data_IF_817059970550
#
_entry.id   IF_817059970550
#
_cell.length_a   1.000
_cell.length_b   1.000
_cell.length_c   1.000
_cell.angle_alpha   90.00
_cell.angle_beta   90.00
_cell.angle_gamma   90.00
#
_symmetry.space_group_name_H-M   'P 1'
#
loop_
_entity.id
_entity.type
_entity.pdbx_description
1 polymer ?
#
# COMPACT_ATOMS: atom_id res chain seq x y z
N UNK A 1 20.17 18.31 17.65
CA UNK A 1 18.82 17.50 18.39
C UNK A 1 18.82 16.37 18.23
N UNK A 2 18.52 16.08 19.64
CA UNK A 2 18.06 14.23 19.79
C UNK A 2 16.76 13.72 19.04
N UNK A 3 17.21 12.22 18.93
CA UNK A 3 15.85 11.82 17.73
C UNK A 3 14.39 11.90 18.72
N UNK A 4 14.14 12.18 20.06
CA UNK A 4 13.41 12.49 20.33
C UNK A 4 12.67 13.87 20.53
N UNK A 5 13.45 14.79 20.12
CA UNK A 5 13.39 16.52 19.94
C UNK A 5 12.66 16.24 18.82
N UNK A 6 13.09 15.47 17.73
CA UNK A 6 12.84 15.68 16.23
C UNK A 6 10.90 15.08 16.10
N UNK A 7 10.95 14.25 16.93
CA UNK A 7 9.74 13.59 17.21
C UNK A 7 8.73 14.47 17.45
N UNK A 8 8.71 15.33 18.65
CA UNK A 8 8.02 16.15 18.96
C UNK A 8 8.20 17.20 18.26
N UNK A 9 8.79 17.86 17.82
CA UNK A 9 9.18 18.82 16.61
C UNK A 9 8.05 18.57 15.44
N UNK A 10 7.90 17.40 14.90
CA UNK A 10 7.21 16.73 13.74
C UNK A 10 5.85 16.68 14.41
N UNK A 11 5.45 16.61 15.30
CA UNK A 11 3.89 16.69 16.46
C UNK A 11 3.14 17.90 15.76
N UNK A 12 3.62 19.04 16.58
CA UNK A 12 3.71 20.45 17.34
C UNK A 12 3.50 21.41 15.99
N UNK A 13 3.89 21.15 15.11
CA UNK A 13 3.83 22.27 12.98
C UNK A 13 4.27 23.05 13.74
N UNK A 14 4.74 24.16 12.54
CA UNK A 14 5.50 25.55 12.75
C UNK A 14 3.82 26.44 12.27
N UNK A 15 3.77 26.98 13.52
CA UNK A 15 2.26 28.68 13.00
C UNK A 15 1.89 28.36 12.52
N UNK A 16 0.50 28.90 12.66
CA UNK A 16 -0.27 29.44 11.26
C UNK A 16 0.26 30.36 10.77
N UNK A 17 -0.05 30.31 9.46
CA UNK A 17 0.00 31.64 8.55
C UNK A 17 -1.07 32.88 8.84
N UNK A 18 -0.94 33.85 9.00
CA UNK A 18 -1.44 35.52 9.32
C UNK A 18 -1.84 35.62 8.02
N UNK A 19 -2.83 35.81 7.31
CA UNK A 19 -3.58 36.29 6.16
C UNK A 19 -4.51 37.50 6.53
N UNK A 20 -4.02 38.76 5.85
CA UNK A 20 -4.76 40.07 6.19
C UNK A 20 -6.33 40.01 5.65
N UNK A 21 -6.98 41.27 6.11
CA UNK A 21 -8.49 40.96 5.77
C UNK A 21 -8.97 42.05 4.80
N UNK A 22 -10.42 41.27 4.09
CA UNK A 22 -11.18 42.03 3.45
C UNK A 22 -12.54 41.47 3.66
N UNK A 23 -13.14 42.38 3.11
CA UNK A 23 -15.13 42.14 3.43
C UNK A 23 -15.98 41.88 1.61
N UNK A 24 -15.81 40.58 1.16
CA UNK A 24 -16.47 40.23 0.06
C UNK A 24 -17.12 39.42 0.64
N UNK A 25 -18.86 39.26 0.02
CA UNK A 25 -19.84 38.12 0.18
C UNK A 25 -19.33 36.94 -0.93
N UNK A 26 -18.49 36.86 -1.73
CA UNK A 26 -18.27 35.81 -2.01
C UNK A 26 -17.15 35.26 -1.30
N UNK A 27 -16.79 35.23 -0.06
CA UNK A 27 -15.43 34.71 1.01
C UNK A 27 -15.67 33.97 1.59
N UNK A 28 -17.29 33.23 1.60
CA UNK A 28 -18.01 32.07 2.03
C UNK A 28 -17.27 30.76 1.46
N UNK A 29 -17.88 31.15 -0.16
CA UNK A 29 -17.63 29.87 -0.93
C UNK A 29 -15.49 29.62 -1.13
N UNK A 30 -15.19 31.05 -1.59
CA UNK A 30 -13.86 31.21 -1.56
C UNK A 30 -13.33 30.60 0.05
N UNK A 31 -13.47 30.90 0.73
CA UNK A 31 -13.11 29.97 2.35
C UNK A 31 -13.29 29.45 2.45
N UNK A 32 -13.94 27.91 2.14
CA UNK A 32 -14.54 26.60 2.16
C UNK A 32 -13.38 26.21 1.52
N UNK A 33 -12.90 26.57 0.31
CA UNK A 33 -12.58 25.59 -0.51
C UNK A 33 -10.83 26.21 -0.24
N UNK A 34 -10.56 27.64 0.06
CA UNK A 34 -9.28 28.21 0.60
C UNK A 34 -9.10 27.80 1.86
N UNK A 35 -9.94 27.04 2.69
CA UNK A 35 -9.51 26.45 4.18
C UNK A 35 -9.04 25.17 3.88
N UNK A 36 -8.99 24.73 2.23
CA UNK A 36 -8.52 23.32 2.21
C UNK A 36 -6.82 23.60 1.67
N UNK A 37 -6.68 24.32 0.44
CA UNK A 37 -5.62 24.80 0.01
C UNK A 37 -5.30 26.58 0.13
N UNK A 38 -4.19 26.20 -0.05
CA UNK A 38 -3.60 28.01 -0.02
C UNK A 38 -4.08 28.81 -1.51
N UNK A 39 -3.53 30.16 -0.98
CA UNK A 39 -4.23 30.60 -2.31
C UNK A 39 -3.32 30.85 -3.61
N UNK A 40 -1.91 30.70 -3.46
CA UNK A 40 -1.02 30.35 -3.70
C UNK A 40 0.44 29.33 -3.84
N UNK A 41 0.35 28.72 -4.93
CA UNK A 41 1.31 27.59 -4.62
C UNK A 41 2.94 27.85 -5.16
N UNK A 42 4.09 27.32 -5.22
CA UNK A 42 5.28 27.69 -5.77
C UNK A 42 4.92 27.13 -7.04
N UNK A 43 5.03 27.15 -7.82
CA UNK A 43 5.16 27.39 -9.42
C UNK A 43 5.78 25.69 -9.77
N UNK A 44 6.95 25.53 -9.21
CA UNK A 44 7.54 24.36 -9.50
C UNK A 44 6.82 22.79 -8.62
N UNK A 45 6.13 23.30 -7.83
CA UNK A 45 5.40 22.08 -7.41
C UNK A 45 3.72 21.95 -7.84
N UNK A 46 3.60 22.56 -9.29
CA UNK A 46 2.37 21.97 -10.04
C UNK A 46 2.69 20.46 -11.29
N UNK A 47 4.09 20.71 -11.13
CA UNK A 47 4.46 19.70 -12.42
C UNK A 47 3.93 18.27 -12.06
N UNK A 48 3.70 17.75 -13.36
CA UNK A 48 3.14 16.37 -13.14
C UNK A 48 4.47 15.62 -12.79
N UNK A 49 5.81 15.69 -13.56
CA UNK A 49 7.00 14.57 -13.36
C UNK A 49 6.93 14.80 -11.34
N UNK A 50 6.47 15.62 -10.93
CA UNK A 50 6.93 15.62 -9.18
C UNK A 50 6.09 14.92 -8.32
N UNK A 51 4.34 14.80 -8.74
CA UNK A 51 3.27 14.44 -7.92
C UNK A 51 2.47 12.99 -8.98
N UNK A 52 2.76 13.24 -10.58
CA UNK A 52 2.32 12.38 -10.81
C UNK A 52 0.52 11.96 -10.87
N UNK A 53 -0.07 12.77 -10.10
CA UNK A 53 -1.50 13.33 -9.73
C UNK A 53 -1.90 12.36 -8.69
N UNK A 54 -1.03 11.30 -7.94
CA UNK A 54 -0.72 9.82 -7.66
C UNK A 54 -2.19 10.36 -6.21
N UNK A 55 -1.78 11.42 -5.54
CA UNK A 55 -2.79 11.81 -4.31
C UNK A 55 -4.33 11.74 -4.57
N UNK A 56 -4.41 12.72 -5.70
CA UNK A 56 -5.41 13.20 -6.51
C UNK A 56 -6.11 11.74 -7.03
N UNK A 57 -5.74 11.25 -7.57
CA UNK A 57 -6.27 9.66 -8.25
C UNK A 57 -7.11 9.07 -6.67
N UNK A 58 -5.96 8.28 -5.87
CA UNK A 58 -6.10 8.04 -4.36
C UNK A 58 -7.29 8.50 -3.55
N UNK A 59 -7.43 10.01 -3.74
CA UNK A 59 -8.56 10.41 -2.98
C UNK A 59 -10.20 10.15 -3.93
N UNK A 60 -9.85 10.32 -5.39
CA UNK A 60 -11.08 9.72 -6.33
C UNK A 60 -11.24 8.42 -5.67
N UNK A 61 -10.47 7.64 -5.84
CA UNK A 61 -10.81 6.54 -5.95
C UNK A 61 -11.61 5.89 -4.43
N UNK A 62 -11.07 6.96 -3.61
CA UNK A 62 -11.75 6.68 -2.37
C UNK A 62 -12.82 6.93 -2.59
N UNK A 63 -13.18 8.05 -3.06
CA UNK A 63 -14.98 8.52 -2.86
C UNK A 63 -15.43 7.50 -3.64
N UNK A 64 -14.77 7.07 -5.15
CA UNK A 64 -15.92 6.27 -5.79
C UNK A 64 -16.23 4.83 -4.66
N UNK A 65 -15.29 4.18 -3.81
CA UNK A 65 -15.37 3.43 -3.21
C UNK A 65 -16.59 3.70 -2.13
N UNK A 66 -16.77 4.95 -1.51
CA UNK A 66 -17.55 4.98 -1.05
C UNK A 66 -19.01 5.09 -1.37
N UNK A 67 -18.57 5.74 -2.51
CA UNK A 67 -20.20 5.85 -3.30
C UNK A 67 -20.47 4.87 -3.57
N UNK A 68 -19.42 3.74 -4.06
CA UNK A 68 -20.32 2.76 -4.93
C UNK A 68 -20.42 1.70 -3.53
N UNK A 69 -19.79 1.59 -2.80
CA UNK A 69 -19.68 0.53 -1.64
C UNK A 69 -21.33 0.72 -1.15
N UNK A 70 -21.76 2.03 -0.53
CA UNK A 70 -23.12 2.22 -0.43
C UNK A 70 -24.17 2.19 -1.15
N UNK A 71 -24.13 2.37 -2.68
CA UNK A 71 -25.48 1.44 -3.21
C UNK A 71 -25.45 0.17 -3.50
N UNK A 72 -24.43 -0.62 -3.36
CA UNK A 72 -24.03 -2.53 -3.23
C UNK A 72 -24.64 -2.22 -2.21
N UNK A 73 -24.56 -1.84 -0.23
CA UNK A 73 -25.22 -2.00 0.85
C UNK A 73 -26.78 -2.05 0.88
N UNK A 74 -27.38 -1.02 -0.39
CA UNK A 74 -28.47 -1.51 -0.44
C UNK A 74 -29.44 -2.38 -0.75
N UNK A 75 -28.92 -3.92 -1.75
CA UNK A 75 -28.96 -4.64 -2.11
C UNK A 75 -28.22 -6.04 -1.05
N UNK A 76 -27.33 -5.61 -1.13
CA UNK A 76 -26.44 -6.96 -0.35
C UNK A 76 -26.77 -7.34 1.31
N UNK A 77 -26.69 -8.42 0.90
CA UNK A 77 -27.08 -9.45 2.59
C UNK A 77 -26.18 -10.28 3.16
N UNK A 78 -25.90 -9.34 4.57
CA UNK A 78 -24.47 -9.89 4.95
C UNK A 78 -24.99 -11.39 6.21
N UNK A 79 -25.19 -11.94 5.46
CA UNK A 79 -25.55 -13.53 5.90
C UNK A 79 -24.83 -15.03 5.24
N UNK A 80 -24.19 -15.51 6.05
CA UNK A 80 -23.45 -16.81 5.40
C UNK A 80 -24.41 -17.59 4.41
N UNK A 81 -25.44 -17.60 4.54
CA UNK A 81 -26.56 -18.75 3.44
C UNK A 81 -26.89 -17.12 2.13
N UNK A 82 -26.92 -16.03 2.33
CA UNK A 82 -27.35 -15.06 1.51
C UNK A 82 -26.92 -14.78 0.69
N UNK A 83 -25.61 -13.94 1.14
CA UNK A 83 -24.02 -13.20 0.64
C UNK A 83 -24.04 -13.58 -0.67
N UNK A 84 -23.82 -14.77 -1.11
CA UNK A 84 -23.24 -15.31 -2.50
C UNK A 84 -24.55 -14.96 -3.41
N UNK A 85 -25.83 -15.34 -2.68
CA UNK A 85 -27.32 -15.14 -3.83
C UNK A 85 -27.52 -13.77 -3.95
N UNK A 86 -27.06 -12.83 -3.37
CA UNK A 86 -27.37 -11.41 -3.33
C UNK A 86 -26.27 -10.74 -4.36
N UNK A 87 -25.47 -11.12 -4.29
CA UNK A 87 -23.83 -10.42 -5.38
C UNK A 87 -24.41 -11.18 -6.41
N UNK A 88 -25.01 -12.14 -6.72
CA UNK A 88 -25.45 -12.86 -7.99
C UNK A 88 -26.40 -11.91 -8.70
N UNK A 89 -27.29 -11.62 -7.89
CA UNK A 89 -28.89 -10.94 -8.03
C UNK A 89 -27.88 -9.60 -8.25
N UNK A 90 -27.34 -8.92 -7.72
CA UNK A 90 -26.64 -7.41 -8.00
C UNK A 90 -25.94 -7.83 -9.42
N UNK A 91 -25.48 -8.76 -9.90
CA UNK A 91 -24.58 -8.73 -11.01
C UNK A 91 -25.80 -9.20 -12.32
N UNK A 92 -26.59 -9.66 -12.17
CA UNK A 92 -27.78 -9.93 -12.99
C UNK A 92 -29.42 -9.39 -13.42
N UNK A 93 -29.92 -8.83 -12.24
CA UNK A 93 -31.41 -8.59 -11.99
C UNK A 93 -31.44 -6.93 -11.87
N UNK A 94 -30.30 -6.47 -10.77
CA UNK A 94 -30.10 -5.24 -10.64
C UNK A 94 -29.99 -3.93 -11.78
N UNK A 95 -30.23 -3.22 -12.04
CA UNK A 95 -30.24 -2.29 -13.23
C UNK A 95 -28.62 -1.43 -13.01
N UNK A 96 -27.78 -1.78 -13.63
CA UNK A 96 -26.16 -1.09 -13.89
C UNK A 96 -25.89 -1.83 -12.75
N UNK A 97 -26.18 -2.76 -11.72
CA UNK A 97 -25.75 -3.72 -10.31
C UNK A 97 -24.52 -4.05 -11.30
N UNK A 98 -24.00 -4.85 -11.84
CA UNK A 98 -22.44 -5.32 -12.63
C UNK A 98 -21.62 -4.29 -12.78
N UNK A 99 -21.95 -3.45 -13.63
CA UNK A 99 -21.31 -2.25 -13.56
C UNK A 99 -20.84 -1.78 -12.43
N UNK A 100 -21.55 -1.70 -11.22
CA UNK A 100 -21.54 -0.82 -10.08
C UNK A 100 -20.63 -1.83 -8.95
N UNK A 101 -20.30 -2.88 -9.06
CA UNK A 101 -19.65 -3.92 -8.70
C UNK A 101 -18.57 -4.10 -9.29
N UNK A 102 -18.30 -4.21 -10.52
CA UNK A 102 -17.08 -4.06 -11.29
C UNK A 102 -16.49 -2.48 -10.93
N UNK A 103 -16.87 -1.66 -10.99
CA UNK A 103 -16.57 -0.16 -10.48
C UNK A 103 -15.84 -0.56 -8.91
N UNK A 104 -16.52 -1.41 -7.73
CA UNK A 104 -16.26 -0.82 -6.76
C UNK A 104 -14.90 -2.14 -6.92
N UNK A 105 -14.74 -3.32 -7.07
CA UNK A 105 -14.00 -4.12 -7.00
C UNK A 105 -12.42 -3.30 -7.88
N UNK A 106 -12.45 -2.96 -9.29
CA UNK A 106 -11.42 -2.22 -9.62
C UNK A 106 -10.79 -1.07 -9.10
N UNK A 107 -11.81 -0.32 -8.46
CA UNK A 107 -11.31 0.83 -8.07
C UNK A 107 -10.51 0.62 -6.39
N UNK A 108 -10.89 -0.48 -5.70
CA UNK A 108 -10.21 -1.14 -4.51
C UNK A 108 -8.74 -1.56 -5.09
N UNK A 109 -8.73 -2.01 -5.94
CA UNK A 109 -7.54 -2.29 -6.85
C UNK A 109 -6.55 -1.07 -6.97
N UNK A 110 -7.38 -0.26 -8.00
CA UNK A 110 -6.59 0.99 -8.56
C UNK A 110 -6.09 1.88 -7.33
N UNK A 111 -7.17 1.73 -6.21
CA UNK A 111 -6.51 2.86 -4.88
C UNK A 111 -5.13 2.00 -4.31
N UNK A 112 -5.34 0.72 -3.93
CA UNK A 112 -4.22 0.31 -3.52
C UNK A 112 -3.08 0.25 -4.11
N UNK A 113 -3.15 -0.04 -5.86
CA UNK A 113 -1.74 0.43 -6.72
C UNK A 113 -1.55 1.89 -6.20
N UNK A 114 -2.30 2.91 -6.69
CA UNK A 114 -2.20 4.55 -6.35
C UNK A 114 -1.82 4.94 -5.03
N UNK A 115 -1.85 4.16 -3.94
CA UNK A 115 -1.37 4.50 -2.96
C UNK A 115 -0.02 3.79 -2.97
N UNK A 116 0.43 2.53 -3.27
CA UNK A 116 1.66 2.32 -3.04
C UNK A 116 2.29 2.98 -3.97
N UNK A 117 2.35 3.67 -5.42
CA UNK A 117 2.84 4.26 -6.07
C UNK A 117 3.20 5.67 -5.45
N UNK A 118 2.12 6.20 -4.72
CA UNK A 118 2.45 7.20 -4.14
C UNK A 118 3.14 7.20 -2.86
N UNK A 119 3.49 6.36 -2.14
CA UNK A 119 4.66 5.95 -0.82
C UNK A 119 5.41 5.91 -1.87
N UNK A 120 6.47 5.19 -2.79
CA UNK A 120 7.33 4.66 -3.69
C UNK A 120 7.72 6.32 -3.92
N UNK A 121 6.48 7.08 -4.35
CA UNK A 121 7.07 8.61 -4.85
C UNK A 121 7.31 9.22 -3.23
N UNK A 122 7.21 9.19 -2.43
CA UNK A 122 7.08 10.09 -1.61
C UNK A 122 8.73 9.82 -0.51
N UNK A 123 9.14 8.10 -0.50
CA UNK A 123 10.14 7.91 -0.51
C UNK A 123 11.41 8.33 -1.66
N UNK A 124 11.27 8.13 -2.88
CA UNK A 124 12.37 8.18 -3.56
C UNK A 124 12.53 9.85 -4.17
N UNK A 125 11.96 10.77 -3.62
CA UNK A 125 11.84 12.40 -3.65
C UNK A 125 11.92 12.99 -2.41
N UNK A 126 11.85 12.22 -1.51
CA UNK A 126 12.47 12.57 -0.09
C UNK A 126 11.45 13.58 1.07
N UNK A 127 10.06 13.37 0.10
CA UNK A 127 9.62 13.97 0.31
C UNK A 127 8.69 13.78 2.14
N UNK A 128 9.30 13.01 2.44
CA UNK A 128 9.11 12.91 4.14
C UNK A 128 9.80 13.01 5.16
N UNK A 129 10.89 13.59 4.96
CA UNK A 129 11.75 15.00 5.41
C UNK A 129 11.16 16.07 6.19
N UNK A 130 11.56 16.70 7.63
CA UNK A 130 10.80 17.43 7.81
C UNK A 130 10.70 18.57 7.03
N UNK A 131 9.51 19.60 7.67
CA UNK A 131 8.59 19.03 7.98
C UNK A 131 7.23 17.99 8.20
N UNK A 132 7.35 17.22 7.10
CA UNK A 132 6.81 16.31 6.60
C UNK A 132 6.79 14.74 7.41
N UNK A 133 7.67 14.49 8.45
CA UNK A 133 7.63 13.49 9.04
C UNK A 133 6.45 12.67 9.64
N UNK A 134 6.25 13.49 10.36
CA UNK A 134 4.49 13.10 11.09
C UNK A 134 3.74 12.43 10.01
N UNK A 135 3.91 13.45 9.15
CA UNK A 135 2.75 12.89 7.92
C UNK A 135 2.96 11.95 6.61
N UNK A 136 4.09 11.18 6.88
CA UNK A 136 4.56 10.07 6.36
C UNK A 136 4.31 8.72 7.28
N UNK A 137 4.20 8.88 8.48
CA UNK A 137 3.81 7.86 9.56
C UNK A 137 1.86 7.82 9.52
N UNK A 138 1.12 9.07 8.94
CA UNK A 138 -0.19 8.97 8.52
C UNK A 138 -0.16 8.08 7.49
N UNK A 139 0.86 8.55 6.42
CA UNK A 139 0.53 7.70 4.78
C UNK A 139 0.50 6.18 5.09
N UNK A 140 1.40 5.48 6.16
CA UNK A 140 1.82 4.51 6.53
C UNK A 140 0.59 3.85 7.24
N UNK A 141 0.03 4.83 7.70
CA UNK A 141 -1.02 4.06 8.44
C UNK A 141 -2.49 4.41 7.37
N UNK A 142 -2.25 5.16 6.61
CA UNK A 142 -3.42 5.25 5.49
C UNK A 142 -3.25 3.97 4.29
N UNK A 143 -1.42 3.55 4.57
CA UNK A 143 -1.85 2.21 3.32
C UNK A 143 -2.30 1.03 4.11
N UNK A 144 -1.51 0.97 5.63
CA UNK A 144 -2.25 -0.56 6.05
C UNK A 144 -3.92 -0.25 6.16
N UNK A 145 -4.63 0.77 6.42
CA UNK A 145 -5.94 0.83 6.23
C UNK A 145 -6.56 0.59 4.68
N UNK A 146 -6.00 0.81 3.73
CA UNK A 146 -5.99 0.41 2.66
C UNK A 146 -6.13 -0.89 2.00
N UNK A 147 -5.18 -1.27 2.50
CA UNK A 147 -5.09 -3.18 2.61
C UNK A 147 -5.94 -4.10 3.32
N UNK A 148 -5.87 -3.37 4.65
CA UNK A 148 -7.41 -4.18 5.77
C UNK A 148 -9.04 -4.01 4.36
N UNK A 149 -9.03 -2.73 4.23
CA UNK A 149 -9.89 -2.39 3.50
C UNK A 149 -10.23 -3.49 2.71
N UNK A 150 -9.42 -3.57 2.02
CA UNK A 150 -9.21 -4.08 0.81
C UNK A 150 -9.88 -5.83 1.12
N UNK A 151 -8.81 -6.37 2.32
CA UNK A 151 -8.82 -7.65 2.79
C UNK A 151 -10.10 -8.15 3.68
N UNK A 152 -11.14 -7.01 4.29
CA UNK A 152 -12.18 -7.21 4.70
C UNK A 152 -13.31 -7.22 3.75
N UNK A 153 -13.44 -6.54 2.69
CA UNK A 153 -13.68 -6.42 1.62
C UNK A 153 -14.32 -7.67 0.56
N UNK A 154 -12.82 -8.19 0.43
CA UNK A 154 -12.62 -9.66 -0.09
C UNK A 154 -13.08 -10.71 -0.18
N UNK A 155 -13.48 -11.08 1.12
CA UNK A 155 -14.50 -11.54 1.74
C UNK A 155 -16.13 -11.72 2.05
N UNK A 156 -16.72 -10.26 1.13
CA UNK A 156 -18.29 -10.33 1.17
C UNK A 156 -18.81 -10.91 0.15
N UNK A 157 -17.93 -11.00 -1.00
CA UNK A 157 -18.30 -12.08 -1.84
C UNK A 157 -18.79 -13.36 -1.17
N UNK A 158 -18.54 -13.95 -0.32
CA UNK A 158 -18.47 -15.14 -0.16
C UNK A 158 -18.52 -16.12 -0.78
N UNK A 159 -17.09 -16.36 -1.73
CA UNK A 159 -17.47 -17.03 -2.60
C UNK A 159 -16.17 -17.90 -2.81
N UNK A 160 -15.41 -19.09 -3.43
CA UNK A 160 -14.28 -20.27 -2.98
C UNK A 160 -13.08 -19.65 -3.02
N UNK A 161 -13.35 -18.68 -3.59
CA UNK A 161 -11.72 -17.64 -3.66
C UNK A 161 -11.50 -17.13 -2.34
N UNK A 162 -12.29 -16.01 -2.19
CA UNK A 162 -12.99 -15.32 -0.68
C UNK A 162 -12.37 -15.46 0.33
N UNK A 163 -13.27 -17.09 0.39
CA UNK A 163 -13.53 -17.82 1.34
C UNK A 163 -12.10 -18.50 1.98
N UNK A 164 -11.60 -19.05 1.11
CA UNK A 164 -10.03 -19.78 1.64
C UNK A 164 -9.05 -18.65 1.33
N UNK A 165 -8.73 -17.93 0.66
CA UNK A 165 -7.66 -16.35 0.72
C UNK A 165 -8.39 -15.75 2.49
N UNK A 166 -9.25 -15.98 3.17
CA UNK A 166 -9.20 -15.41 4.39
C UNK A 166 -8.93 -16.62 5.27
N UNK A 167 -9.18 -17.95 4.92
CA UNK A 167 -9.00 -19.03 5.85
C UNK A 167 -8.02 -18.79 6.16
N UNK A 168 -6.37 -18.91 4.79
CA UNK A 168 -5.45 -18.87 4.93
C UNK A 168 -4.59 -17.77 5.71
N UNK A 169 -5.35 -16.84 5.31
CA UNK A 169 -4.58 -15.72 5.65
C UNK A 169 -4.85 -15.31 7.23
N UNK A 170 -5.98 -15.70 7.79
CA UNK A 170 -6.03 -15.48 8.97
C UNK A 170 -5.91 -17.07 10.18
N UNK A 171 -5.31 -17.80 9.19
CA UNK A 171 -4.39 -18.71 10.41
C UNK A 171 -3.28 -18.29 10.41
N UNK A 172 -2.68 -17.47 9.51
CA UNK A 172 -1.26 -17.42 10.06
C UNK A 172 -0.54 -16.26 11.22
N UNK A 173 -2.59 -15.87 11.87
CA UNK A 173 -2.17 -15.34 13.36
C UNK A 173 -2.16 -16.35 14.44
N UNK A 174 -2.16 -17.54 14.59
CA UNK A 174 -1.47 -18.88 15.04
C UNK A 174 -0.58 -18.46 15.15
N UNK A 175 0.15 -18.28 14.72
CA UNK A 175 1.99 -17.99 14.80
C UNK A 175 2.29 -17.05 15.70
N UNK A 176 1.48 -16.09 15.97
CA UNK A 176 1.35 -14.99 17.02
C UNK A 176 1.83 -15.36 18.32
N UNK A 177 3.34 -14.84 18.95
CA UNK A 177 3.71 -15.86 20.27
C UNK A 177 2.40 -15.54 21.24
N UNK A 178 2.13 -16.21 22.31
CA UNK A 178 1.50 -16.32 22.99
C UNK A 178 -0.30 -15.55 23.22
N UNK A 179 -0.50 -14.95 22.38
CA UNK A 179 -1.95 -14.72 21.98
C UNK A 179 -2.62 -14.65 20.91
N UNK A 180 -2.07 -15.65 20.00
CA UNK A 180 -2.42 -15.63 18.61
C UNK A 180 -3.67 -16.90 17.85
N UNK A 181 -4.06 -17.76 18.93
CA UNK A 181 -5.33 -18.31 18.73
C UNK A 181 -6.38 -17.40 19.35
N UNK A 182 -6.74 -16.96 20.24
CA UNK A 182 -7.22 -16.02 21.15
C UNK A 182 -7.75 -14.89 19.88
N UNK A 183 -6.49 -14.21 19.50
CA UNK A 183 -6.88 -12.79 18.66
C UNK A 183 -6.97 -13.29 17.17
N UNK A 184 -7.08 -14.40 16.97
CA UNK A 184 -8.17 -14.96 15.68
C UNK A 184 -9.12 -15.50 15.85
N UNK A 185 -9.77 -16.06 17.04
CA UNK A 185 -10.98 -16.36 17.14
C UNK A 185 -11.91 -14.81 18.07
N UNK A 186 -11.28 -14.10 18.06
CA UNK A 186 -11.99 -12.91 18.23
C UNK A 186 -12.19 -11.89 17.31
N UNK A 187 -11.27 -12.03 15.85
CA UNK A 187 -11.46 -11.33 14.74
C UNK A 187 -12.80 -12.52 14.11
N UNK A 188 -12.61 -13.48 13.95
CA UNK A 188 -13.22 -14.74 13.08
C UNK A 188 -14.62 -14.55 14.08
N UNK A 189 -14.62 -14.64 15.17
CA UNK A 189 -15.99 -15.05 15.97
C UNK A 189 -16.19 -16.85 16.38
N UNK A 190 -14.85 -17.14 15.89
CA UNK A 190 -14.97 -18.89 15.89
C UNK A 190 -13.68 -19.74 15.71
N UNK A 191 -13.92 -20.60 15.37
CA UNK A 191 -12.21 -21.37 15.18
C UNK A 191 -11.88 -21.58 13.45
N UNK A 192 -13.09 -21.03 13.02
CA UNK A 192 -12.78 -21.04 11.40
C UNK A 192 -13.71 -19.47 10.77
N UNK A 193 -13.47 -19.13 9.47
CA UNK A 193 -14.31 -18.36 8.86
C UNK A 193 -15.66 -18.87 8.56
N UNK A 194 -16.47 -18.17 9.38
CA UNK A 194 -18.12 -18.44 9.53
C UNK A 194 -19.39 -17.14 9.17
N UNK A 195 -20.45 -17.53 10.23
CA UNK A 195 -21.49 -15.97 9.58
C UNK A 195 -21.29 -15.06 11.04
N UNK A 196 -20.27 -15.92 11.65
CA UNK A 196 -20.39 -14.12 12.45
C UNK A 196 -18.87 -13.80 11.98
N UNK A 197 -17.89 -14.15 11.60
CA UNK A 197 -16.80 -13.53 10.37
C UNK A 197 -17.55 -12.86 9.34
N UNK A 198 -18.31 -13.16 9.16
CA UNK A 198 -18.75 -12.31 7.41
C UNK A 198 -19.30 -11.13 8.24
N UNK A 199 -20.36 -11.14 9.47
CA UNK A 199 -20.87 -9.93 10.34
C UNK A 199 -20.03 -8.74 10.03
N UNK A 200 -18.70 -9.52 11.17
CA UNK A 200 -17.92 -8.73 11.62
C UNK A 200 -17.10 -7.82 10.70
N UNK A 201 -16.66 -8.40 9.24
CA UNK A 201 -15.85 -8.41 8.23
C UNK A 201 -16.86 -7.37 7.64
N UNK A 202 -18.52 -7.44 7.51
CA UNK A 202 -19.10 -6.28 6.55
C UNK A 202 -19.33 -5.22 7.67
N UNK A 203 -19.08 -5.42 8.98
CA UNK A 203 -19.47 -4.11 9.99
C UNK A 203 -17.93 -3.44 9.74
N UNK A 204 -16.52 -4.07 9.91
CA UNK A 204 -15.46 -3.52 10.11
C UNK A 204 -15.45 -2.81 8.28
N UNK A 205 -15.89 -3.27 6.93
CA UNK A 205 -15.81 -2.94 6.19
C UNK A 205 -16.65 -1.38 5.62
N UNK A 206 -17.46 -2.12 5.86
CA UNK A 206 -18.77 -0.72 5.67
C UNK A 206 -18.85 0.41 6.48
N UNK A 207 -18.75 0.50 7.77
CA UNK A 207 -18.85 1.55 8.72
C UNK A 207 -17.15 1.94 9.04
N UNK A 208 -16.52 0.87 10.26
CA UNK A 208 -15.29 1.34 10.87
C UNK A 208 -14.13 1.39 9.73
N UNK A 209 -13.91 1.07 8.86
CA UNK A 209 -12.62 1.26 8.15
C UNK A 209 -12.90 2.89 7.09
N UNK A 210 -14.38 2.67 6.18
CA UNK A 210 -14.45 3.84 5.56
C UNK A 210 -14.26 5.22 6.47
N UNK A 211 -14.70 4.96 7.56
CA UNK A 211 -14.66 6.42 8.48
C UNK A 211 -13.23 6.61 8.90
N UNK A 212 -12.38 5.49 9.58
CA UNK A 212 -11.40 5.58 9.48
C UNK A 212 -10.44 6.16 8.39
N UNK A 213 -10.69 5.71 7.25
CA UNK A 213 -9.83 6.50 6.44
C UNK A 213 -10.63 7.75 5.39
N UNK A 214 -11.78 8.26 6.18
CA UNK A 214 -11.54 9.67 5.54
C UNK A 214 -11.46 10.45 6.92
N UNK A 215 -11.34 10.35 7.63
CA UNK A 215 -10.60 10.98 9.16
C UNK A 215 -9.54 11.17 8.89
N UNK A 216 -8.81 10.32 8.80
CA UNK A 216 -7.12 10.28 8.48
C UNK A 216 -6.70 10.82 7.30
N UNK A 217 -7.33 10.99 6.26
CA UNK A 217 -7.19 11.43 4.52
C UNK A 217 -7.17 13.16 4.51
N UNK A 218 -8.48 13.67 6.03
CA UNK A 218 -8.57 14.67 6.03
C UNK A 218 -7.40 15.32 7.26
N UNK A 219 -6.80 14.43 7.86
CA UNK A 219 -5.87 15.04 8.92
C UNK A 219 -4.47 15.29 7.84
N UNK A 220 -4.31 13.64 6.75
CA UNK A 220 -2.94 14.08 6.19
C UNK A 220 -2.91 15.05 5.48
N UNK A 221 -4.21 15.47 4.63
CA UNK A 221 -4.17 17.16 3.81
C UNK A 221 -4.06 18.17 4.82
N UNK A 222 -4.46 17.89 6.09
CA UNK A 222 -4.22 19.17 6.70
C UNK A 222 -2.81 19.12 6.94
N UNK A 223 -2.55 18.08 7.47
CA UNK A 223 -0.34 18.21 7.59
C UNK A 223 -0.12 18.70 6.77
N UNK A 224 -0.04 18.34 5.42
CA UNK A 224 0.63 18.72 4.06
C UNK A 224 0.26 20.53 4.46
N UNK A 225 -0.71 20.87 4.46
CA UNK A 225 -1.02 22.38 5.03
C UNK A 225 -0.30 22.97 5.45
N UNK A 226 0.27 22.33 6.92
CA UNK A 226 0.36 22.69 7.89
C UNK A 226 2.41 22.61 7.71
N UNK A 227 2.91 21.58 6.30
CA UNK A 227 4.22 21.36 6.03
C UNK A 227 4.58 22.45 5.04
N UNK A 228 3.27 23.88 4.73
CA UNK A 228 3.63 24.79 3.88
C UNK A 228 3.85 24.52 2.32
N UNK A 229 2.52 22.93 2.10
CA UNK A 229 2.51 22.40 0.80
C UNK A 229 3.34 21.17 0.85
N UNK A 230 3.69 20.52 -0.39
CA UNK A 230 4.38 19.75 -0.90
C UNK A 230 5.43 19.98 -1.11
N UNK A 231 6.74 19.23 -1.15
CA UNK A 231 8.31 19.23 -1.23
C UNK A 231 8.42 20.09 -2.99
N UNK A 232 9.17 20.80 -2.95
CA UNK A 232 9.28 21.80 -4.03
C UNK A 232 10.45 21.11 -4.68
N UNK A 233 10.33 20.64 -6.25
CA UNK A 233 11.71 20.09 -6.95
C UNK A 233 12.74 21.00 -7.33
N UNK A 234 13.71 20.72 -7.01
CA UNK A 234 15.36 21.37 -6.94
C UNK A 234 16.45 20.36 -7.61
N UNK A 235 17.38 20.78 -8.65
CA UNK A 235 18.28 20.22 -8.65
C UNK A 235 19.23 19.97 -7.61
N UNK A 236 20.21 18.68 -7.74
CA UNK A 236 20.85 18.12 -6.18
C UNK A 236 21.43 19.27 -5.28
N UNK A 237 22.19 20.38 -6.03
CA UNK A 237 23.16 21.19 -5.63
C UNK A 237 22.25 22.58 -5.79
N UNK A 238 21.24 23.09 -6.36
CA UNK A 238 20.44 24.12 -6.54
C UNK A 238 20.06 24.39 -4.87
N UNK A 239 20.23 25.77 -5.13
CA UNK A 239 20.00 26.64 -3.66
C UNK A 239 18.78 27.16 -4.17
N UNK A 240 17.78 27.06 -3.64
CA UNK A 240 16.37 27.47 -3.90
C UNK A 240 16.20 29.15 -3.06
N UNK A 241 15.93 30.21 -4.75
CA UNK A 241 15.91 31.28 -4.04
C UNK A 241 14.90 31.88 -3.61
N UNK A 242 14.94 32.83 -2.29
CA UNK A 242 13.54 32.99 -1.66
C UNK A 242 13.34 34.55 -1.42
N UNK A 243 12.29 35.08 -2.00
CA UNK A 243 11.15 33.98 -2.02
C UNK A 243 11.12 32.59 -3.42
N UNK A 244 10.23 32.03 -3.21
CA UNK A 244 10.30 31.12 -4.16
C UNK A 244 8.89 31.81 -5.51
N UNK A 245 8.68 31.43 -6.69
CA UNK A 245 8.38 32.35 -7.97
C UNK A 245 6.97 31.47 -7.46
N UNK A 246 5.61 31.83 -7.02
CA UNK A 246 4.18 31.75 -6.43
C UNK A 246 3.34 31.54 -7.73
N UNK A 247 2.35 31.16 -8.00
CA UNK A 247 1.31 31.22 -8.93
C UNK A 247 0.07 30.52 -7.97
N UNK A 248 -1.16 31.30 -8.36
CA UNK A 248 -2.17 31.19 -7.98
C UNK A 248 -3.06 29.73 -7.98
N UNK A 249 -3.24 29.27 -6.85
CA UNK A 249 -3.78 27.85 -6.95
C UNK A 249 -4.88 28.11 -8.17
N UNK A 250 -6.06 28.69 -8.26
CA UNK A 250 -7.22 28.95 -9.62
C UNK A 250 -6.63 30.39 -10.27
N UNK A 251 -6.64 29.57 -11.71
CA UNK A 251 -6.97 27.89 -12.06
C UNK A 251 -5.71 27.29 -12.18
N UNK A 252 -4.38 27.19 -12.00
CA UNK A 252 -3.12 26.89 -12.30
C UNK A 252 -3.64 25.43 -12.01
N UNK A 253 -3.74 25.13 -10.92
CA UNK A 253 -3.52 23.60 -10.01
C UNK A 253 -5.01 22.65 -10.32
N UNK A 254 -5.78 23.78 -9.67
CA UNK A 254 -7.19 23.18 -9.53
C UNK A 254 -7.64 22.66 -10.89
N UNK A 255 -7.28 23.04 -12.52
CA UNK A 255 -8.22 22.40 -13.40
C UNK A 255 -7.04 21.52 -13.62
N UNK A 256 -5.37 21.31 -13.39
CA UNK A 256 -4.73 20.24 -13.59
C UNK A 256 -5.35 19.21 -13.08
N UNK A 257 -5.80 19.36 -11.62
CA UNK A 257 -6.25 18.01 -10.70
C UNK A 257 -7.52 17.94 -11.21
N UNK A 258 -8.24 18.53 -11.69
CA UNK A 258 -9.77 18.48 -12.04
C UNK A 258 -9.74 17.39 -13.36
N UNK A 259 -8.28 17.64 -14.30
CA UNK A 259 -8.56 16.84 -15.62
C UNK A 259 -7.71 15.48 -15.17
N UNK A 260 -7.21 15.74 -14.44
CA UNK A 260 -6.68 14.10 -13.84
C UNK A 260 -7.63 13.44 -12.79
N UNK A 261 -8.93 14.32 -12.18
CA UNK A 261 -9.96 13.38 -11.49
C UNK A 261 -10.68 12.96 -12.53
N UNK A 262 -11.15 13.73 -13.76
CA UNK A 262 -12.06 13.20 -14.69
C UNK A 262 -11.26 11.83 -15.02
N UNK A 263 -10.10 11.85 -15.48
CA UNK A 263 -9.18 11.02 -16.13
C UNK A 263 -9.42 9.97 -15.36
N UNK A 264 -9.36 9.87 -13.91
CA UNK A 264 -9.39 8.76 -13.13
C UNK A 264 -10.68 8.29 -13.32
N UNK A 265 -11.50 8.87 -12.73
CA UNK A 265 -12.95 8.47 -13.10
C UNK A 265 -13.49 7.74 -14.69
N UNK A 266 -12.84 8.10 -15.72
CA UNK A 266 -13.39 8.20 -17.32
C UNK A 266 -12.72 6.67 -16.84
N UNK A 267 -11.63 6.52 -16.85
CA UNK A 267 -10.55 4.99 -17.43
C UNK A 267 -11.82 3.84 -16.09
N UNK A 268 -11.90 4.12 -15.02
CA UNK A 268 -12.37 3.77 -13.75
C UNK A 268 -13.81 2.86 -14.85
N UNK A 269 -14.31 3.92 -15.03
CA UNK A 269 -15.58 3.70 -15.86
C UNK A 269 -15.64 2.89 -17.16
N UNK A 270 -14.59 2.92 -17.97
CA UNK A 270 -14.27 2.58 -19.38
C UNK A 270 -13.97 1.18 -18.65
N UNK A 271 -12.75 1.06 -17.56
CA UNK A 271 -12.48 -0.38 -16.71
C UNK A 271 -13.66 -1.51 -16.30
N UNK A 272 -14.32 -0.97 -15.98
CA UNK A 272 -15.92 -1.52 -15.04
C UNK A 272 -17.04 -2.02 -16.20
N UNK A 273 -17.31 -1.31 -17.88
CA UNK A 273 -17.90 -1.67 -18.29
C UNK A 273 -17.23 -2.98 -19.43
N UNK A 274 -16.15 -3.11 -19.50
CA UNK A 274 -15.50 -3.77 -20.28
C UNK A 274 -14.83 -5.15 -19.87
N UNK A 275 -14.38 -4.92 -18.19
CA UNK A 275 -13.82 -6.21 -17.48
C UNK A 275 -14.53 -6.36 -16.51
N UNK A 276 -15.22 -7.53 -16.07
CA UNK A 276 -15.99 -8.13 -15.36
C UNK A 276 -14.95 -8.32 -13.80
N UNK A 277 -15.74 -8.16 -12.83
CA UNK A 277 -15.03 -8.44 -11.66
C UNK A 277 -15.26 -10.15 -11.05
N UNK A 278 -13.82 -10.74 -11.42
CA UNK A 278 -14.31 -12.24 -10.77
C UNK A 278 -15.35 -12.65 -9.71
N UNK A 279 -15.46 -13.33 -10.20
CA UNK A 279 -16.79 -14.62 -9.32
C UNK A 279 -16.85 -16.07 -8.94
N UNK A 280 -15.88 -16.44 -8.13
CA UNK A 280 -16.11 -17.60 -7.90
C UNK A 280 -17.49 -18.55 -7.95
N UNK A 281 -17.36 -19.48 -8.01
CA UNK A 281 -18.76 -20.53 -7.20
C UNK A 281 -18.71 -20.04 -5.71
N UNK A 282 -19.75 -20.44 -5.17
CA UNK A 282 -20.26 -20.40 -3.59
C UNK A 282 -19.12 -20.88 -2.63
N UNK A 283 -18.73 -20.51 -2.09
CA UNK A 283 -17.83 -21.46 -0.50
C UNK A 283 -18.27 -22.38 -0.47
N UNK A 284 -17.21 -23.52 -0.03
CA UNK A 284 -17.82 -24.59 0.17
C UNK A 284 -16.93 -25.16 1.36
N UNK A 285 -16.83 -25.03 2.56
CA UNK A 285 -15.80 -24.98 3.69
C UNK A 285 -15.35 -26.68 3.58
N UNK A 286 -15.86 -27.43 3.32
CA UNK A 286 -15.53 -28.98 2.60
C UNK A 286 -14.79 -29.10 1.27
N UNK A 287 -14.07 -28.20 0.73
CA UNK A 287 -13.34 -28.60 -0.83
C UNK A 287 -12.74 -27.04 -1.08
N UNK A 288 -11.58 -27.22 -0.44
CA UNK A 288 -10.72 -25.96 -1.34
C UNK A 288 -10.17 -25.76 -2.37
N UNK A 289 -10.21 -24.88 -3.39
CA UNK A 289 -9.62 -24.92 -4.48
C UNK A 289 -7.94 -25.44 -4.29
N UNK A 290 -7.77 -25.92 -6.23
CA UNK A 290 -6.32 -26.07 -5.93
C UNK A 290 -5.66 -25.61 -7.32
N UNK A 291 -4.63 -24.66 -7.36
CA UNK A 291 -4.29 -24.04 -6.03
C UNK A 291 -4.88 -22.80 -5.19
N UNK A 292 -4.63 -23.23 -3.82
CA UNK A 292 -5.50 -22.06 -2.96
C UNK A 292 -4.17 -21.16 -2.94
N UNK A 293 -5.10 -19.89 -3.42
CA UNK A 293 -4.21 -18.49 -3.57
C UNK A 293 -4.53 -17.37 -2.99
N UNK A 294 -3.72 -16.79 -2.30
CA UNK A 294 -3.85 -15.17 -1.64
C UNK A 294 -4.33 -14.45 -2.26
N UNK A 295 -5.03 -13.21 -1.83
CA UNK A 295 -4.80 -12.21 -3.21
C UNK A 295 -3.61 -11.76 -3.79
N UNK A 296 -3.88 -10.98 -4.92
CA UNK A 296 -2.55 -10.63 -5.69
C UNK A 296 -1.64 -10.05 -4.79
N UNK A 297 -2.08 -9.00 -3.85
CA UNK A 297 -1.82 -8.37 -3.04
C UNK A 297 -0.65 -8.72 -1.53
N UNK A 298 -0.77 -9.90 -1.58
CA UNK A 298 -0.56 -10.69 -0.28
C UNK A 298 -0.28 -11.97 -1.12
N UNK A 299 -0.04 -12.43 -2.38
CA UNK A 299 1.17 -13.13 -3.11
C UNK A 299 2.61 -13.53 -2.35
N UNK A 300 2.80 -12.85 -2.77
CA UNK A 300 4.30 -12.29 -2.10
C UNK A 300 4.77 -12.76 -1.16
N UNK A 301 3.99 -12.58 0.13
CA UNK A 301 3.64 -13.06 1.80
C UNK A 301 4.05 -14.95 1.68
N UNK A 302 2.66 -15.47 0.55
CA UNK A 302 2.15 -16.49 0.51
C UNK A 302 3.49 -17.03 -0.28
N UNK A 303 4.08 -16.53 -0.78
CA UNK A 303 5.10 -17.19 -1.74
C UNK A 303 6.60 -17.31 -0.71
N UNK A 304 6.85 -16.26 0.09
CA UNK A 304 7.80 -16.17 1.32
C UNK A 304 6.82 -17.80 2.14
N UNK A 305 6.18 -17.96 2.63
CA UNK A 305 5.53 -18.86 2.83
C UNK A 305 5.86 -20.17 2.85
N UNK A 306 6.00 -20.55 1.66
CA UNK A 306 6.35 -21.47 1.06
C UNK A 306 7.89 -22.17 0.96
N UNK A 307 8.96 -20.95 1.51
CA UNK A 307 10.36 -21.34 1.78
C UNK A 307 10.66 -21.16 3.05
N UNK A 308 10.18 -19.86 3.72
CA UNK A 308 10.23 -19.91 5.14
C UNK A 308 9.12 -20.28 6.48
N UNK A 309 9.55 -20.69 7.76
CA UNK A 309 8.48 -20.87 8.69
C UNK A 309 7.37 -19.97 9.05
N UNK A 310 6.56 -20.38 9.34
CA UNK A 310 5.30 -18.91 9.04
C UNK A 310 5.90 -17.51 10.26
N UNK A 311 5.96 -17.83 11.26
CA UNK A 311 6.14 -16.53 12.09
C UNK A 311 7.47 -15.83 11.35
N UNK A 312 8.05 -16.39 10.55
CA UNK A 312 9.21 -15.24 9.88
C UNK A 312 8.66 -14.97 8.72
N UNK A 313 8.03 -15.08 7.85
CA UNK A 313 7.25 -14.80 6.86
C UNK A 313 6.48 -13.83 7.01
N UNK A 314 5.16 -14.44 7.94
CA UNK A 314 4.07 -13.54 8.03
C UNK A 314 3.87 -12.70 9.13
N UNK A 315 5.21 -12.83 10.22
CA UNK A 315 5.39 -11.20 11.30
C UNK A 315 6.76 -10.69 11.79
N UNK A 316 7.78 -11.80 11.04
CA UNK A 316 9.46 -11.09 11.60
C UNK A 316 9.52 -10.20 10.19
N UNK A 317 9.34 -10.57 9.32
CA UNK A 317 10.40 -9.93 8.11
C UNK A 317 9.22 -8.59 7.54
N UNK A 318 7.62 -8.58 7.53
CA UNK A 318 6.87 -7.56 7.88
C UNK A 318 7.18 -6.72 8.83
N UNK A 319 7.35 -7.26 10.00
CA UNK A 319 7.46 -6.19 11.11
C UNK A 319 8.81 -5.17 11.21
N UNK A 320 9.80 -6.12 10.57
CA UNK A 320 10.87 -5.44 10.47
C UNK A 320 11.19 -4.52 9.51
N UNK A 321 10.47 -4.48 8.12
CA UNK A 321 9.85 -3.52 7.12
C UNK A 321 9.33 -2.30 7.72
N UNK A 322 8.47 -2.62 8.45
CA UNK A 322 7.25 -1.52 8.93
C UNK A 322 7.81 -0.74 10.18
N UNK A 323 8.78 -1.73 11.11
CA UNK A 323 9.84 -0.77 11.89
C UNK A 323 10.87 0.27 11.27
N UNK A 324 11.52 -0.38 10.36
CA UNK A 324 12.68 0.58 9.18
C UNK A 324 11.56 1.51 8.44
N UNK A 325 10.69 1.48 8.17
CA UNK A 325 10.04 2.13 7.35
C UNK A 325 8.94 3.68 8.48
N UNK A 326 8.68 3.13 9.86
CA UNK A 326 8.13 4.21 10.82
C UNK A 326 9.54 4.90 11.54
N UNK A 327 11.00 4.30 11.11
CA UNK A 327 12.10 5.07 12.00
C UNK A 327 12.65 5.61 11.02
N UNK A 328 12.54 5.74 9.54
CA UNK A 328 13.31 5.96 8.18
C UNK A 328 13.45 7.77 8.73
N UNK A 329 12.09 8.43 8.71
CA UNK A 329 11.70 9.79 8.93
C UNK A 329 12.83 10.92 9.82
N UNK A 330 13.17 9.50 10.77
CA UNK A 330 13.69 10.25 11.93
C UNK A 330 14.88 10.33 11.94
N UNK A 331 15.77 8.84 10.94
CA UNK A 331 16.64 9.11 10.96
C UNK A 331 18.20 10.32 10.50
N UNK A 332 19.36 10.24 10.97
CA UNK A 332 19.98 10.90 10.12
C UNK A 332 20.32 10.76 8.68
N UNK A 333 19.97 11.85 7.80
CA UNK A 333 20.10 11.64 6.29
C UNK A 333 21.02 12.55 6.08
N UNK A 334 22.35 12.25 5.26
CA UNK A 334 22.96 13.17 4.72
C UNK A 334 23.04 13.86 3.40
N UNK A 335 21.85 14.06 2.96
CA UNK A 335 20.86 14.71 1.66
C UNK A 335 19.47 15.70 2.02
N UNK A 336 18.95 16.71 1.45
CA UNK A 336 18.02 17.17 1.85
C UNK A 336 17.25 16.89 1.05
N UNK A 337 15.38 16.77 1.14
CA UNK A 337 14.21 16.78 0.24
C UNK A 337 14.95 17.41 -1.23
N UNK A 338 15.07 16.75 -2.14
CA UNK A 338 14.89 17.15 -3.11
C UNK A 338 13.77 17.56 -4.48
N UNK A 339 12.33 16.77 -3.93
CA UNK A 339 11.78 16.48 -5.17
C UNK A 339 12.14 15.84 -6.07
N UNK A 340 13.18 15.10 -6.36
CA UNK A 340 13.78 14.65 -7.69
C UNK A 340 13.76 13.15 -7.67
N UNK A 341 13.16 12.38 -8.32
CA UNK A 341 13.33 11.09 -8.39
C UNK A 341 15.13 10.68 -8.33
N UNK A 342 15.44 9.77 -6.98
CA UNK A 342 16.36 8.89 -6.91
C UNK A 342 17.68 10.05 -6.51
N UNK A 343 17.25 11.32 -5.92
CA UNK A 343 18.47 12.24 -5.69
C UNK A 343 19.14 12.58 -6.59
N UNK A 344 19.77 11.62 -7.11
CA UNK A 344 21.12 12.24 -8.07
C UNK A 344 21.13 11.10 -9.32
N UNK A 345 22.53 11.18 -10.19
CA UNK A 345 22.49 10.53 -11.67
C UNK A 345 23.39 9.25 -10.96
N UNK A 346 24.25 9.22 -9.80
CA UNK A 346 24.59 7.88 -8.69
C UNK A 346 23.58 7.21 -8.34
N UNK A 347 22.54 7.65 -7.40
CA UNK A 347 21.34 6.93 -7.16
C UNK A 347 20.06 6.22 -8.06
N UNK A 348 20.20 6.95 -9.02
CA UNK A 348 19.83 6.49 -10.46
C UNK A 348 20.27 4.83 -10.28
N UNK A 349 22.06 5.05 -10.52
CA UNK A 349 22.52 3.46 -10.89
C UNK A 349 22.48 2.94 -10.03
N UNK A 350 22.50 3.24 -8.83
CA UNK A 350 22.63 1.83 -7.64
C UNK A 350 21.28 1.73 -7.40
N UNK A 351 20.42 2.65 -7.36
CA UNK A 351 18.54 1.57 -7.48
C UNK A 351 18.04 0.80 -9.09
N UNK A 352 18.36 1.36 -10.09
CA UNK A 352 18.65 0.21 -11.24
C UNK A 352 19.34 -1.25 -10.87
N UNK A 353 20.59 -1.22 -10.42
CA UNK A 353 21.47 -1.81 -9.92
C UNK A 353 20.28 -2.75 -8.97
N UNK A 354 20.35 -2.47 -8.03
CA UNK A 354 19.26 -2.46 -6.77
C UNK A 354 18.28 -3.32 -7.13
N UNK A 355 17.35 -2.97 -8.13
CA UNK A 355 15.99 -3.70 -9.05
C UNK A 355 16.57 -4.81 -9.50
N UNK A 356 17.91 -4.74 -10.21
CA UNK A 356 18.22 -6.05 -11.43
C UNK A 356 18.28 -6.87 -10.38
N UNK A 357 19.53 -6.79 -9.13
CA UNK A 357 20.13 -7.68 -8.21
C UNK A 357 19.05 -8.28 -7.67
N UNK A 358 17.60 -7.80 -6.88
CA UNK A 358 16.97 -7.79 -5.99
C UNK A 358 16.24 -9.28 -7.20
N UNK A 359 15.47 -8.77 -8.58
CA UNK A 359 15.21 -9.72 -9.41
C UNK A 359 15.71 -10.88 -9.59
N UNK A 360 17.10 -10.70 -10.01
CA UNK A 360 17.59 -12.18 -10.23
C UNK A 360 18.14 -12.86 -8.78
N UNK A 361 18.41 -12.33 -8.23
CA UNK A 361 18.52 -12.73 -7.26
C UNK A 361 17.38 -13.96 -6.24
N UNK A 362 16.14 -13.56 -5.83
CA UNK A 362 15.29 -13.61 -5.21
C UNK A 362 14.71 -14.88 -6.62
N UNK A 363 14.69 -14.88 -7.97
CA UNK A 363 14.27 -16.31 -8.97
C UNK A 363 15.59 -16.80 -8.64
N UNK A 364 16.77 -16.39 -8.73
CA UNK A 364 18.09 -17.73 -8.23
C UNK A 364 17.51 -18.12 -6.81
N UNK A 365 17.12 -17.67 -5.97
CA UNK A 365 16.65 -18.44 -4.60
C UNK A 365 15.22 -19.15 -4.83
N UNK A 366 14.87 -18.77 -5.61
CA UNK A 366 13.20 -19.41 -5.43
C UNK A 366 13.84 -20.98 -5.78
N UNK A 367 14.50 -20.68 -7.58
CA UNK A 367 14.60 -22.32 -7.72
C UNK A 367 16.09 -22.72 -7.24
N UNK A 368 16.78 -22.02 -6.21
CA UNK A 368 17.49 -22.96 -5.34
C UNK A 368 16.49 -24.08 -4.35
N UNK A 369 15.58 -22.84 -3.49
CA UNK A 369 15.12 -23.38 -2.67
C UNK A 369 14.24 -24.96 -3.36
N UNK A 370 13.23 -24.54 -4.33
CA UNK A 370 12.92 -25.99 -4.77
C UNK A 370 14.07 -27.16 -4.98
N UNK A 371 15.24 -26.57 -5.57
CA UNK A 371 15.68 -27.61 -5.72
C UNK A 371 16.57 -28.71 -4.38
N UNK A 372 16.74 -27.42 -3.56
CA UNK A 372 16.71 -28.36 -1.68
C UNK A 372 15.47 -28.79 -1.36
N UNK A 373 14.94 -28.49 -1.39
CA UNK A 373 13.25 -28.79 -0.92
C UNK A 373 12.63 -30.34 -1.47
N UNK A 374 13.14 -30.61 -3.00
CA UNK A 374 13.36 -31.59 -3.68
C UNK A 374 14.18 -32.90 -2.94
N UNK A 375 15.18 -31.83 -2.05
CA UNK A 375 16.07 -33.28 -1.61
C UNK A 375 16.06 -33.74 -0.27
N UNK A 376 15.33 -33.04 0.28
CA UNK A 376 15.08 -32.97 1.64
C UNK A 376 13.92 -33.80 2.54
N UNK A 377 13.55 -35.23 2.71
CA UNK A 377 12.19 -35.45 2.82
C UNK A 377 12.53 -36.33 4.26
N UNK A 378 13.19 -35.55 5.14
CA UNK A 378 13.96 -36.66 6.03
C UNK A 378 13.25 -35.99 7.92
N UNK A 379 13.18 -34.74 7.73
CA UNK A 379 12.98 -34.11 9.11
C UNK A 379 11.66 -33.40 8.85
N UNK A 380 11.14 -32.87 9.97
CA UNK A 380 9.96 -32.14 10.41
C UNK A 380 10.85 -30.83 10.33
N UNK A 381 10.09 -29.44 9.83
CA UNK A 381 10.22 -28.48 9.82
C UNK A 381 10.40 -27.72 10.95
N UNK A 382 11.83 -27.28 11.76
CA UNK A 382 11.87 -26.83 13.28
C UNK A 382 11.93 -25.34 12.85
N UNK A 383 11.71 -23.96 13.98
CA UNK A 383 11.75 -23.06 13.99
C UNK A 383 13.27 -22.32 13.43
N UNK A 384 14.37 -23.14 13.98
CA UNK A 384 15.62 -23.34 13.79
C UNK A 384 15.56 -23.26 12.24
N UNK A 385 15.56 -24.52 11.76
CA UNK A 385 15.98 -24.90 10.47
C UNK A 385 15.17 -23.89 9.48
N UNK A 386 13.84 -24.07 9.25
CA UNK A 386 13.44 -23.51 8.30
C UNK A 386 13.08 -22.16 8.82
N UNK A 387 13.60 -21.63 9.99
CA UNK A 387 13.12 -19.96 10.35
C UNK A 387 14.31 -19.25 10.55
N UNK A 388 15.06 -19.40 11.35
CA UNK A 388 16.02 -18.80 12.07
C UNK A 388 17.19 -18.79 11.05
N UNK A 389 17.38 -20.43 10.83
CA UNK A 389 18.80 -20.33 9.15
C UNK A 389 18.39 -19.60 8.58
N UNK A 390 17.69 -19.52 7.47
CA UNK A 390 17.68 -19.15 6.39
C UNK A 390 17.01 -17.49 6.72
N UNK A 391 16.29 -17.26 7.18
CA UNK A 391 16.29 -15.70 7.84
C UNK A 391 17.52 -15.23 8.37
N UNK A 392 18.88 -15.92 8.92
CA UNK A 392 19.74 -14.99 9.04
C UNK A 392 21.07 -14.72 7.82
N UNK A 393 20.39 -15.82 7.11
CA UNK A 393 20.91 -15.93 5.73
C UNK A 393 20.52 -14.77 4.58
N UNK A 394 19.38 -14.27 4.81
CA UNK A 394 18.79 -13.32 3.81
C UNK A 394 18.95 -11.74 4.73
N UNK A 395 19.07 -11.44 6.01
CA UNK A 395 19.61 -10.71 6.56
C UNK A 395 21.13 -10.92 6.43
N UNK A 396 21.92 -11.67 6.18
CA UNK A 396 23.38 -11.79 5.15
C UNK A 396 23.30 -10.94 3.97
N UNK A 397 22.91 -11.68 3.20
CA UNK A 397 22.36 -11.47 2.00
C UNK A 397 22.06 -9.56 1.97
N UNK A 398 21.17 -9.56 2.28
CA UNK A 398 20.59 -7.41 2.55
C UNK A 398 21.60 -6.78 3.06
N UNK A 399 22.48 -7.05 4.59
CA UNK A 399 23.58 -6.48 4.75
C UNK A 399 25.05 -6.41 4.05
N UNK A 400 25.31 -7.33 3.46
CA UNK A 400 26.54 -7.32 2.28
C UNK A 400 26.01 -6.68 1.28
N UNK A 401 24.56 -6.80 0.79
CA UNK A 401 24.28 -5.68 -0.59
C UNK A 401 24.15 -4.48 0.25
N UNK A 402 23.81 -4.03 1.21
CA UNK A 402 24.19 -2.88 1.91
C UNK A 402 25.84 -2.44 1.67
N UNK A 403 26.78 -3.08 2.33
CA UNK A 403 27.74 -2.71 2.40
C UNK A 403 28.67 -2.59 1.15
N UNK A 404 28.17 -3.52 -0.09
CA UNK A 404 28.86 -3.72 -1.10
C UNK A 404 28.17 -2.35 -2.44
N UNK A 405 27.49 -1.97 -1.86
CA UNK A 405 26.89 -0.89 -2.62
C UNK A 405 27.10 0.72 -2.28
N UNK A 406 27.95 0.42 -0.54
CA UNK A 406 27.98 1.67 -0.26
C UNK A 406 29.92 1.85 -0.57
N UNK A 407 30.21 0.49 -0.71
CA UNK A 407 31.79 0.11 -1.53
C UNK A 407 32.18 0.67 -2.90
N UNK A 408 31.31 0.30 -3.70
CA UNK A 408 31.14 -0.54 -5.09
C UNK A 408 31.26 0.39 -5.67
N UNK A 409 30.03 1.79 -5.31
CA UNK A 409 29.58 3.03 -6.07
C UNK A 409 29.72 4.30 -5.47
N UNK A 410 30.57 4.10 -4.37
CA UNK A 410 31.10 5.65 -3.43
C UNK A 410 29.01 6.01 -3.12
N UNK A 411 28.56 5.21 -2.47
CA UNK A 411 27.07 5.78 -2.65
C UNK A 411 26.95 6.96 -1.09
N UNK A 412 26.43 7.23 -1.35
CA UNK A 412 25.75 8.44 0.44
C UNK A 412 25.01 7.42 1.13
N UNK A 413 24.78 7.63 1.95
CA UNK A 413 23.60 7.18 3.03
C UNK A 413 22.38 6.75 2.49
N UNK A 414 21.59 7.95 2.17
CA UNK A 414 20.55 8.08 1.29
C UNK A 414 20.45 7.38 0.52
N UNK A 415 21.46 7.23 -0.10
CA UNK A 415 21.46 6.32 -1.78
C UNK A 415 21.54 4.96 -1.61
N UNK A 416 21.99 4.93 -0.51
CA UNK A 416 22.16 3.54 0.01
C UNK A 416 21.55 2.66 0.19
N UNK A 417 20.47 3.46 1.18
CA UNK A 417 18.99 3.14 2.03
C UNK A 417 17.74 3.24 0.33
N UNK A 418 18.33 4.35 -0.13
CA UNK A 418 17.16 4.10 -1.61
C UNK A 418 17.25 2.59 -2.30
N UNK A 419 18.65 2.54 -2.50
CA UNK A 419 19.05 0.98 -3.27
C UNK A 419 18.47 -0.10 -2.04
N UNK A 420 18.85 0.05 -1.42
CA UNK A 420 18.13 -1.17 -0.46
C UNK A 420 16.85 -1.44 -0.14
N UNK A 421 16.24 -0.33 -0.13
CA UNK A 421 14.95 -0.32 -0.26
C UNK A 421 14.34 -0.96 -1.32
N UNK A 422 14.71 -0.63 -2.41
CA UNK A 422 14.46 -0.91 -3.81
C UNK A 422 14.52 -2.57 -4.36
N UNK A 423 16.00 -2.92 -3.46
CA UNK A 423 16.05 -4.38 -3.54
C UNK A 423 15.16 -5.28 -3.02
N UNK A 424 14.90 -4.52 -1.68
CA UNK A 424 13.65 -5.36 -1.12
C UNK A 424 12.50 -5.21 -2.23
N UNK A 425 11.62 -4.25 -2.06
CA UNK A 425 10.43 -3.98 -3.05
C UNK A 425 10.90 -4.50 -4.27
N UNK A 426 11.61 -4.24 -4.96
CA UNK A 426 11.87 -5.44 -6.03
C UNK A 426 11.80 -7.19 -5.83
N UNK A 427 12.65 -7.53 -4.80
CA UNK A 427 12.52 -9.13 -4.30
C UNK A 427 11.01 -9.78 -4.05
N UNK A 428 9.88 -8.60 -3.69
CA UNK A 428 9.09 -8.80 -2.99
C UNK A 428 8.18 -8.84 -4.06
N UNK A 429 8.22 -7.82 -5.37
CA UNK A 429 7.37 -7.88 -6.24
C UNK A 429 7.77 -9.51 -7.47
N UNK A 430 9.10 -9.80 -7.01
CA UNK A 430 9.17 -10.96 -7.98
C UNK A 430 8.61 -12.04 -7.15
N UNK A 431 8.99 -12.25 -5.85
CA UNK A 431 7.93 -13.39 -4.78
C UNK A 431 6.66 -13.28 -5.41
N UNK A 432 6.07 -12.27 -5.78
CA UNK A 432 4.44 -11.47 -5.90
C UNK A 432 4.57 -12.03 -7.64
N UNK A 433 4.90 -11.93 -8.24
CA UNK A 433 4.70 -12.11 -9.27
C UNK A 433 4.91 -14.07 -9.75
N UNK A 434 5.78 -14.44 -9.39
CA UNK A 434 6.36 -16.13 -9.29
C UNK A 434 4.94 -16.25 -8.45
N UNK A 435 4.74 -16.47 -6.97
CA UNK A 435 3.09 -16.89 -6.68
C UNK A 435 2.14 -16.79 -7.57
N UNK A 436 1.60 -15.49 -7.92
CA UNK A 436 0.85 -14.96 -8.80
C UNK A 436 0.82 -16.11 -10.03
N UNK A 437 1.33 -16.45 -10.94
CA UNK A 437 1.79 -16.87 -12.66
C UNK A 437 2.49 -18.18 -12.68
N UNK A 438 3.51 -18.03 -12.04
CA UNK A 438 4.22 -19.75 -11.80
C UNK A 438 3.82 -20.76 -10.61
N UNK A 439 2.88 -20.28 -9.81
CA UNK A 439 2.30 -21.68 -9.11
C UNK A 439 1.14 -22.11 -9.48
N UNK A 440 1.38 -23.50 -9.96
CA UNK A 440 0.35 -24.21 -10.41
C UNK A 440 -0.22 -25.38 -9.46
N UNK A 441 -1.07 -26.08 -9.65
CA UNK A 441 -1.26 -27.65 -8.88
C UNK A 441 -0.32 -27.80 -7.49
N UNK A 442 -0.83 -27.82 -6.28
CA UNK A 442 -0.26 -28.07 -5.01
C UNK A 442 0.56 -26.93 -4.92
N UNK A 443 0.56 -25.73 -5.41
CA UNK A 443 1.66 -24.92 -5.01
C UNK A 443 3.20 -25.37 -5.72
N UNK A 444 2.93 -26.09 -6.90
CA UNK A 444 4.53 -27.03 -7.60
C UNK A 444 4.47 -25.18 -8.76
N UNK A 445 6.39 -25.26 -8.37
CA UNK A 445 6.38 -23.93 -9.84
C UNK A 445 6.38 -24.94 -11.09
N UNK A 446 5.67 -23.89 -12.08
CA UNK A 446 5.53 -24.38 -13.73
C UNK A 446 5.65 -23.11 -14.18
N UNK A 447 5.81 -23.17 -15.55
CA UNK A 447 5.87 -22.54 -16.27
C UNK A 447 4.58 -22.44 -17.09
N UNK A 448 4.20 -20.64 -16.80
CA UNK A 448 2.93 -20.51 -17.51
C UNK A 448 2.57 -20.98 -19.00
N UNK A 449 1.57 -22.29 -18.68
CA UNK A 449 0.63 -22.85 -20.37
C UNK A 449 0.48 -21.93 -21.24
#
# INVERSE_FOLDING_TARGET
>A
MSTLQRVWASIRGSGPVTNSSSNDPRKYLRNFLLHFRPAEVPERSIGFALTAYLGVASTVLLVMLILSGLMLKFVYEPSATHAYASIVYIGSEVPFGQLLRNLHRWSGYALLVTAFLHLLRVFYTGAFHGPRQFNWIIGLALMALVLLSNFTGYLLPWDQISYWAVTISTSLLDYVPGIGTPLKELILGGPEPGPATLLNFYALHTAILPLSLVFLVLFHFWRIRMAHGIVVRRAPDERLTSPLPMVRTVPHLVTREAAAALLVVAAMLALSMTLDAPLAEQANPGMSPNPTKAPWFFMGIQEILMHLHPLFAALVIPACLLAFLLCLPYLRHDAPATGVWFGSKRGRRTVLAAAIAGCLLTAGGVLLSEAVLSADTASPPTVLRNGLIPFLAIVAVVAGFYAMIKKALDASKSEAVQALFTFLTSAFLTLTLIGTWFRGAGMQLVWPG
#
